data_IF_628505409588
#
_entry.id   IF_628505409588
#
_cell.length_a   1.000
_cell.length_b   1.000
_cell.length_c   1.000
_cell.angle_alpha   90.00
_cell.angle_beta   90.00
_cell.angle_gamma   90.00
#
_symmetry.space_group_name_H-M   'P 1'
#
loop_
_entity.id
_entity.type
_entity.pdbx_description
1 polymer ?
#
# COMPACT_ATOMS: atom_id res chain seq x y z
N UNK A 1 8.73 7.89 3.05
CA UNK A 1 8.11 9.49 3.04
C UNK A 1 6.72 9.76 2.55
N UNK A 2 6.57 9.69 0.94
CA UNK A 2 5.50 10.40 0.09
C UNK A 2 4.52 9.85 0.34
N UNK A 3 4.77 7.90 -0.22
CA UNK A 3 3.11 7.32 0.36
C UNK A 3 2.38 7.76 1.51
N UNK A 4 3.27 7.84 2.64
CA UNK A 4 2.82 7.88 3.93
C UNK A 4 1.61 9.04 3.73
N UNK A 5 2.25 10.24 3.40
CA UNK A 5 2.29 11.67 3.02
C UNK A 5 0.60 11.87 2.40
N UNK A 6 0.85 11.14 1.47
CA UNK A 6 -0.56 11.03 0.22
C UNK A 6 -1.52 10.47 1.36
N UNK A 7 -1.18 9.11 1.74
CA UNK A 7 -2.01 8.72 2.94
C UNK A 7 -2.75 9.16 4.27
N UNK A 8 -2.15 9.79 4.69
CA UNK A 8 -2.58 10.57 5.75
C UNK A 8 -3.09 12.13 5.27
N UNK A 9 -3.02 12.86 3.94
CA UNK A 9 -3.59 14.16 3.45
C UNK A 9 -4.54 13.70 2.34
N UNK A 10 -5.04 12.57 2.09
CA UNK A 10 -5.33 12.21 0.68
C UNK A 10 -5.08 12.77 -0.48
N UNK A 11 -3.53 13.25 -0.75
CA UNK A 11 -2.95 13.43 -2.08
C UNK A 11 -2.30 12.21 -2.79
N UNK A 12 -2.67 12.79 -4.16
CA UNK A 12 -2.42 11.38 -4.96
C UNK A 12 -0.62 11.42 -4.70
N UNK A 13 -0.09 10.11 -4.82
CA UNK A 13 1.49 10.32 -4.64
C UNK A 13 1.97 9.33 -6.13
N UNK A 14 3.39 10.19 -6.69
CA UNK A 14 4.14 9.40 -8.03
C UNK A 14 5.12 9.09 -6.98
N UNK A 15 5.70 8.01 -6.90
CA UNK A 15 6.42 7.53 -6.34
C UNK A 15 7.65 6.86 -7.17
N UNK A 16 8.92 7.11 -7.03
CA UNK A 16 9.89 6.32 -8.29
C UNK A 16 10.09 7.18 -9.35
N UNK A 17 10.19 6.55 -10.35
CA UNK A 17 10.53 7.28 -11.89
C UNK A 17 9.19 8.01 -12.14
N UNK A 18 9.61 9.33 -12.48
CA UNK A 18 8.35 10.62 -13.41
C UNK A 18 8.57 10.15 -14.56
N UNK A 19 7.45 9.95 -15.45
CA UNK A 19 7.16 9.75 -16.72
C UNK A 19 7.25 10.58 -17.04
N UNK A 20 7.83 11.19 -18.61
CA UNK A 20 7.65 12.19 -19.45
C UNK A 20 6.44 12.43 -19.41
N UNK A 21 6.06 13.38 -19.92
CA UNK A 21 4.32 13.55 -20.40
C UNK A 21 3.50 13.47 -19.31
N UNK A 22 3.75 13.13 -18.28
CA UNK A 22 2.81 12.78 -17.33
C UNK A 22 1.57 14.13 -16.90
N UNK A 23 1.76 15.23 -17.24
CA UNK A 23 1.32 16.38 -16.98
C UNK A 23 0.71 17.26 -18.26
N UNK A 24 1.53 16.93 -19.43
CA UNK A 24 1.39 17.07 -20.93
C UNK A 24 0.49 16.51 -21.52
N UNK A 25 0.92 14.99 -21.55
CA UNK A 25 -0.08 14.29 -22.48
C UNK A 25 -1.08 13.49 -21.78
N UNK A 26 -2.25 13.62 -22.60
CA UNK A 26 -3.20 13.61 -22.35
C UNK A 26 -3.96 12.47 -22.85
N UNK A 27 -3.19 11.56 -23.51
CA UNK A 27 -3.23 9.93 -24.69
C UNK A 27 -2.72 9.14 -23.41
N UNK A 28 -1.86 9.49 -22.55
CA UNK A 28 -1.10 8.24 -21.97
C UNK A 28 -2.30 8.09 -20.23
N UNK A 29 -2.20 6.61 -20.31
CA UNK A 29 -3.16 6.21 -18.98
C UNK A 29 -2.43 6.56 -17.25
N UNK A 30 -1.31 7.28 -17.28
CA UNK A 30 -0.63 7.87 -16.06
C UNK A 30 -1.02 9.46 -16.26
N UNK A 31 -2.05 9.80 -17.46
CA UNK A 31 -2.05 11.69 -17.28
C UNK A 31 -3.01 12.16 -15.45
N UNK A 32 -2.10 13.15 -15.34
CA UNK A 32 -2.75 13.47 -14.18
C UNK A 32 -2.48 15.51 -14.04
N UNK A 33 -3.51 15.70 -13.81
CA UNK A 33 -3.55 17.46 -13.73
C UNK A 33 -3.88 18.11 -12.29
N UNK A 34 -2.90 17.85 -11.27
CA UNK A 34 -2.71 18.45 -10.35
C UNK A 34 -2.50 19.83 -10.27
N UNK A 35 -3.75 20.33 -8.90
CA UNK A 35 -3.58 21.85 -8.96
C UNK A 35 -2.46 22.24 -8.26
N UNK A 36 -1.55 21.47 -7.38
CA UNK A 36 -0.50 22.08 -6.62
C UNK A 36 0.43 20.64 -7.01
N UNK A 37 1.64 21.08 -7.07
CA UNK A 37 3.16 19.89 -6.89
C UNK A 37 3.49 20.13 -6.05
N UNK A 38 4.13 19.45 -4.82
CA UNK A 38 4.99 19.04 -3.77
C UNK A 38 6.17 18.26 -4.07
N UNK A 39 7.21 18.78 -4.05
CA UNK A 39 8.58 18.15 -4.70
C UNK A 39 9.73 18.11 -3.69
N UNK A 40 10.28 16.77 -3.71
CA UNK A 40 11.34 16.23 -2.77
C UNK A 40 12.79 17.23 -2.96
N UNK A 41 13.22 17.42 -4.09
CA UNK A 41 14.66 18.14 -4.67
C UNK A 41 14.14 18.59 -6.02
N UNK A 42 14.73 19.88 -6.13
CA UNK A 42 14.00 20.44 -7.57
C UNK A 42 15.35 19.37 -8.44
N UNK A 43 16.36 19.91 -8.32
CA UNK A 43 17.89 18.96 -8.95
C UNK A 43 17.57 17.31 -9.16
N UNK A 44 16.68 16.45 -8.69
CA UNK A 44 17.04 15.47 -8.87
C UNK A 44 15.38 15.29 -9.56
N UNK A 45 14.16 16.15 -9.44
CA UNK A 45 13.03 15.98 -10.13
C UNK A 45 12.81 17.55 -11.16
N UNK A 46 14.07 17.88 -11.55
CA UNK A 46 13.37 18.90 -12.58
C UNK A 46 12.37 18.08 -13.49
N UNK A 47 12.53 17.12 -13.90
CA UNK A 47 11.34 16.89 -14.70
C UNK A 47 9.87 17.20 -14.61
N UNK A 48 9.57 16.50 -13.38
CA UNK A 48 8.02 17.29 -12.92
C UNK A 48 8.10 18.70 -12.45
N UNK A 49 8.94 19.55 -12.75
CA UNK A 49 8.69 20.94 -12.41
C UNK A 49 8.96 21.41 -13.34
N UNK A 50 9.66 21.32 -14.68
CA UNK A 50 9.83 21.34 -16.48
C UNK A 50 8.51 21.46 -16.66
N UNK A 51 7.83 19.98 -16.24
CA UNK A 51 6.79 19.74 -17.06
C UNK A 51 5.17 20.96 -16.05
N UNK A 52 5.34 21.06 -15.03
CA UNK A 52 4.07 22.13 -14.41
C UNK A 52 4.58 23.22 -14.87
N UNK A 53 5.69 23.81 -15.28
CA UNK A 53 5.78 25.38 -15.72
C UNK A 53 4.89 25.42 -17.38
N UNK A 54 4.84 23.90 -17.94
CA UNK A 54 3.63 23.97 -19.43
C UNK A 54 2.34 24.07 -19.13
N UNK A 55 1.90 23.64 -17.68
CA UNK A 55 0.31 23.86 -17.29
C UNK A 55 -0.02 24.47 -16.60
N UNK A 56 1.11 25.46 -15.87
CA UNK A 56 0.84 26.66 -15.30
C UNK A 56 0.43 26.25 -13.48
N UNK A 57 0.65 24.64 -13.27
CA UNK A 57 0.86 24.15 -11.85
C UNK A 57 1.68 24.69 -10.64
N UNK A 58 1.26 25.39 -9.42
CA UNK A 58 2.06 25.64 -8.57
C UNK A 58 3.03 24.60 -7.90
N UNK A 59 4.76 24.76 -7.49
CA UNK A 59 5.07 23.71 -6.99
C UNK A 59 5.87 24.89 -5.84
N UNK A 60 5.87 23.68 -5.01
CA UNK A 60 6.29 23.75 -3.80
C UNK A 60 7.42 22.71 -3.50
N UNK A 61 8.75 22.88 -3.11
CA UNK A 61 9.97 22.25 -3.08
C UNK A 61 10.68 22.63 -1.72
N UNK A 62 11.07 20.91 -1.37
CA UNK A 62 11.88 20.95 -0.51
C UNK A 62 13.42 21.26 -0.99
N UNK A 63 14.49 22.50 -0.36
CA UNK A 63 15.68 23.22 -1.34
C UNK A 63 16.67 22.63 -0.47
N UNK A 64 17.68 22.90 -0.54
CA UNK A 64 18.73 22.57 -0.16
C UNK A 64 19.68 23.83 -0.32
N UNK A 65 20.84 24.24 -0.03
CA UNK A 65 21.89 25.13 -0.89
C UNK A 65 22.31 25.62 -1.89
N UNK A 66 22.65 23.77 -2.63
CA UNK A 66 22.88 24.03 -3.81
C UNK A 66 21.55 23.33 -5.07
N UNK A 67 20.19 23.70 -4.62
CA UNK A 67 19.03 23.17 -5.24
C UNK A 67 18.93 24.32 -6.44
N UNK A 68 18.45 24.53 -7.71
CA UNK A 68 18.30 25.30 -8.13
C UNK A 68 17.10 25.76 -7.96
N UNK A 69 16.47 26.91 -7.88
CA UNK A 69 14.91 27.58 -7.35
C UNK A 69 13.89 27.93 -8.60
N UNK A 70 14.86 27.39 -9.88
CA UNK A 70 14.02 28.12 -11.21
C UNK A 70 12.45 27.24 -11.09
N UNK A 71 11.86 27.85 -11.30
CA UNK A 71 10.64 27.75 -11.78
C UNK A 71 9.59 26.65 -10.11
N UNK A 72 10.36 27.14 -9.22
CA UNK A 72 9.54 27.05 -7.51
C UNK A 72 9.34 28.32 -7.44
N UNK A 73 7.95 28.23 -6.62
CA UNK A 73 6.71 28.80 -6.40
C UNK A 73 7.77 29.25 -4.76
N UNK A 74 7.67 27.95 -4.14
CA UNK A 74 7.52 28.01 -2.42
C UNK A 74 8.94 26.80 -2.65
N UNK A 75 9.96 27.65 -1.80
CA UNK A 75 11.33 26.87 -1.53
C UNK A 75 11.09 26.71 -0.13
N UNK A 76 10.88 25.33 0.58
CA UNK A 76 11.25 25.28 1.69
C UNK A 76 12.88 24.90 2.01
N UNK A 77 13.48 25.91 3.07
CA UNK A 77 14.75 25.26 3.21
C UNK A 77 15.26 23.98 4.03
N UNK A 78 15.98 23.00 3.65
CA UNK A 78 16.13 21.77 4.77
C UNK A 78 17.23 20.88 3.77
N UNK A 79 17.47 19.92 5.24
CA UNK A 79 18.30 19.05 4.21
C UNK A 79 17.76 18.30 3.82
N UNK A 80 17.93 18.02 2.50
CA UNK A 80 17.01 17.11 1.21
C UNK A 80 17.77 15.88 1.29
N UNK A 81 19.36 15.63 2.03
CA UNK A 81 20.15 14.49 0.91
C UNK A 81 20.48 13.50 2.50
N UNK A 82 20.15 14.35 3.46
CA UNK A 82 19.51 12.92 4.98
C UNK A 82 18.48 12.24 5.02
N UNK A 83 18.33 10.92 4.93
CA UNK A 83 17.07 10.36 4.85
C UNK A 83 16.10 10.58 5.92
N UNK A 84 16.75 11.05 7.05
CA UNK A 84 16.09 11.27 8.90
C UNK A 84 15.44 12.94 8.33
N UNK A 85 16.08 13.50 7.66
CA UNK A 85 15.66 14.79 7.16
C UNK A 85 14.41 15.24 6.59
N UNK A 86 14.51 14.41 5.25
CA UNK A 86 13.63 13.98 4.36
C UNK A 86 12.37 13.68 5.28
N UNK A 87 11.90 12.56 5.91
CA UNK A 87 10.97 11.98 6.18
C UNK A 87 10.78 13.12 7.34
N UNK A 88 11.36 12.92 8.46
CA UNK A 88 10.90 14.48 9.14
C UNK A 88 10.26 15.88 8.43
N UNK A 89 10.64 16.25 7.37
CA UNK A 89 10.08 17.17 7.24
C UNK A 89 8.87 17.14 6.09
N UNK A 90 8.50 15.62 5.64
CA UNK A 90 7.04 15.28 5.17
C UNK A 90 6.24 14.50 6.06
N UNK A 91 6.94 14.60 7.31
CA UNK A 91 5.85 14.30 8.89
C UNK A 91 5.43 15.36 9.29
N UNK A 92 6.30 16.63 9.25
CA UNK A 92 5.83 18.15 9.82
C UNK A 92 4.82 18.62 9.10
N UNK A 93 4.71 18.37 7.77
CA UNK A 93 4.10 19.23 6.62
C UNK A 93 2.73 18.62 6.65
N UNK A 94 2.51 16.76 6.79
CA UNK A 94 1.25 15.92 6.94
C UNK A 94 0.54 16.44 8.26
N UNK A 95 1.37 16.76 9.30
CA UNK A 95 0.76 17.31 10.86
C UNK A 95 -0.20 18.39 10.58
N UNK A 96 0.82 19.42 10.02
CA UNK A 96 0.34 20.54 9.66
C UNK A 96 -0.93 21.15 9.10
N UNK A 97 -0.81 20.31 7.70
CA UNK A 97 -2.16 20.43 7.38
C UNK A 97 -2.96 19.92 7.76
N UNK A 98 -2.97 18.54 8.77
CA UNK A 98 -4.30 17.84 9.26
C UNK A 98 -4.82 19.20 10.30
N UNK A 99 -3.58 19.70 10.94
CA UNK A 99 -3.87 20.80 12.14
C UNK A 99 -4.97 21.91 11.40
N UNK A 100 -4.29 22.47 10.46
CA UNK A 100 -4.65 23.73 9.75
C UNK A 100 -6.85 23.04 9.25
N UNK A 101 -6.73 22.05 8.41
CA UNK A 101 -7.57 21.64 8.20
C UNK A 101 -8.73 20.77 9.67
N UNK A 102 -8.50 20.68 10.82
CA UNK A 102 -9.38 20.95 11.73
C UNK A 102 -9.22 19.33 12.03
N UNK A 103 -8.53 17.96 11.62
CA UNK A 103 -8.85 16.73 11.72
C UNK A 103 -7.64 16.93 13.14
N UNK A 104 -6.89 17.24 13.42
CA UNK A 104 -6.08 17.04 14.60
C UNK A 104 -6.25 18.05 15.76
N UNK A 105 -6.24 17.93 16.62
CA UNK A 105 -5.81 19.49 17.90
C UNK A 105 -4.71 19.53 17.66
N UNK A 106 -4.17 20.86 18.01
CA UNK A 106 -3.01 21.34 18.31
C UNK A 106 -2.76 20.84 19.93
N UNK A 107 -3.55 20.58 20.64
CA UNK A 107 -2.99 20.32 22.50
C UNK A 107 -2.54 19.15 22.02
N UNK A 108 -3.08 17.70 21.36
CA UNK A 108 -2.51 16.63 21.65
C UNK A 108 -1.46 16.32 20.89
N UNK A 109 -1.27 15.18 21.04
CA UNK A 109 -0.01 14.47 20.32
C UNK A 109 -0.71 13.95 19.32
N UNK A 110 0.39 13.63 17.83
CA UNK A 110 -0.18 13.34 17.17
C UNK A 110 0.32 12.23 16.95
N UNK A 111 -0.69 10.55 17.17
CA UNK A 111 -0.16 9.65 17.52
C UNK A 111 0.69 8.45 16.18
N UNK A 112 0.68 9.19 15.11
CA UNK A 112 2.18 8.45 14.14
C UNK A 112 2.84 9.13 14.82
N UNK A 113 3.74 8.05 14.74
CA UNK A 113 5.02 8.27 15.06
C UNK A 113 6.48 9.02 13.79
N UNK A 114 7.13 9.57 13.93
CA UNK A 114 7.82 10.45 13.09
C UNK A 114 8.59 9.38 11.95
N UNK A 115 9.23 8.14 12.76
CA UNK A 115 9.98 7.34 12.24
C UNK A 115 9.09 6.64 11.04
N UNK A 116 8.02 6.52 10.81
CA UNK A 116 7.33 5.62 10.14
C UNK A 116 7.64 6.53 8.29
N UNK A 117 7.96 7.82 8.13
CA UNK A 117 8.27 8.66 7.57
C UNK A 117 9.51 8.28 6.85
N UNK A 118 10.47 7.74 7.70
CA UNK A 118 11.82 7.39 7.39
C UNK A 118 11.73 6.34 6.11
N UNK A 119 12.92 6.40 5.12
CA UNK A 119 13.09 5.61 3.99
C UNK A 119 13.99 4.60 4.87
N UNK A 120 13.63 3.19 4.98
CA UNK A 120 13.99 2.20 4.95
C UNK A 120 14.62 1.52 4.09
N UNK A 121 15.89 0.94 3.30
CA UNK A 121 16.40 -0.35 2.57
C UNK A 121 15.59 -0.95 2.96
N UNK A 122 15.09 -1.93 1.70
CA UNK A 122 14.59 -3.14 1.85
C UNK A 122 14.97 -4.19 2.29
N UNK A 123 15.99 -4.36 1.93
CA UNK A 123 17.07 -5.79 2.54
C UNK A 123 17.24 -5.03 4.02
N UNK A 124 17.39 -4.08 4.17
CA UNK A 124 17.59 -3.95 5.78
C UNK A 124 16.55 -3.98 6.74
N UNK A 125 15.31 -3.35 6.25
CA UNK A 125 13.94 -3.80 6.87
C UNK A 125 13.31 -4.78 6.97
N UNK A 126 13.35 -5.90 5.94
CA UNK A 126 13.38 -7.39 6.08
C UNK A 126 14.33 -8.07 6.89
N UNK A 127 15.66 -7.36 6.97
CA UNK A 127 16.36 -8.07 8.21
C UNK A 127 16.35 -8.37 9.43
N UNK A 128 15.69 -6.45 9.48
CA UNK A 128 15.31 -6.04 11.38
C UNK A 128 14.36 -6.77 11.34
N UNK A 129 12.88 -6.87 10.60
CA UNK A 129 11.65 -7.15 10.60
C UNK A 129 11.84 -8.57 10.76
N UNK A 130 13.20 -9.54 10.38
CA UNK A 130 12.81 -10.80 10.60
C UNK A 130 13.54 -10.67 12.04
N UNK A 131 15.02 -9.70 12.21
CA UNK A 131 15.42 -9.93 13.88
C UNK A 131 14.26 -9.40 14.57
N UNK A 132 13.19 -8.82 14.67
CA UNK A 132 12.62 -8.54 15.72
C UNK A 132 11.07 -9.70 15.49
N UNK A 133 10.86 -10.37 14.73
CA UNK A 133 9.96 -11.53 14.80
C UNK A 133 10.74 -12.52 15.35
N UNK A 134 12.31 -12.80 15.02
CA UNK A 134 12.99 -13.70 15.84
C UNK A 134 13.02 -13.07 17.65
N UNK A 135 13.33 -12.05 17.97
CA UNK A 135 13.58 -11.43 18.97
C UNK A 135 12.03 -11.20 19.99
N UNK A 136 11.22 -11.55 19.59
CA UNK A 136 9.74 -11.92 19.42
C UNK A 136 9.81 -12.54 20.73
N UNK A 137 9.92 -12.39 21.93
CA UNK A 137 9.80 -13.90 22.83
C UNK A 137 8.90 -14.77 22.96
N UNK A 138 9.02 -15.96 22.33
CA UNK A 138 8.12 -17.35 23.20
C UNK A 138 7.63 -16.75 23.98
N UNK A 139 5.90 -16.20 24.39
CA UNK A 139 5.36 -16.35 25.33
C UNK A 139 5.14 -17.54 25.96
N UNK A 140 6.16 -17.82 27.16
CA UNK A 140 6.70 -18.64 27.93
C UNK A 140 5.07 -18.81 28.77
N UNK A 141 4.00 -19.81 28.57
CA UNK A 141 3.03 -19.94 29.19
C UNK A 141 3.33 -20.53 30.84
N UNK A 142 4.11 -19.79 31.56
CA UNK A 142 4.67 -20.42 32.72
C UNK A 142 4.04 -19.58 34.02
N UNK A 143 2.78 -19.66 33.68
CA UNK A 143 1.80 -19.41 35.66
C UNK A 143 2.23 -18.47 36.22
N UNK A 144 1.48 -17.39 36.00
CA UNK A 144 0.78 -16.61 36.98
C UNK A 144 0.16 -17.46 38.06
N UNK A 145 0.67 -18.00 39.19
CA UNK A 145 -0.11 -18.68 40.02
C UNK A 145 -0.03 -17.99 41.07
N UNK A 146 -0.39 -16.38 41.03
CA UNK A 146 -0.41 -15.81 42.63
C UNK A 146 -2.18 -16.25 43.20
N UNK A 147 -1.60 -17.04 44.20
CA UNK A 147 -2.59 -17.56 45.24
C UNK A 147 -2.48 -16.73 46.51
N UNK A 148 -3.63 -16.36 46.98
CA UNK A 148 -3.76 -15.54 48.40
C UNK A 148 -4.11 -16.23 49.63
N UNK A 149 -3.51 -16.15 50.67
CA UNK A 149 -3.29 -16.93 51.79
C UNK A 149 -4.97 -16.74 52.47
N UNK A 150 -5.38 -17.58 52.94
CA UNK A 150 -5.80 -18.24 54.18
C UNK A 150 -7.54 -18.25 54.18
N UNK A 151 -8.39 -19.41 54.11
CA UNK A 151 -9.41 -19.72 54.24
C UNK A 151 -9.35 -20.91 55.36
N UNK A 152 -9.65 -21.03 56.44
CA UNK A 152 -9.99 -22.77 56.97
C UNK A 152 -11.05 -23.22 56.93
N UNK A 153 -11.07 -24.09 55.88
CA UNK A 153 -12.06 -25.28 56.00
C UNK A 153 -12.15 -26.89 56.21
N UNK A 154 -12.62 -26.82 57.32
CA UNK A 154 -12.71 -28.59 57.76
C UNK A 154 -12.22 -30.11 57.10
N UNK A 155 -12.30 -30.62 57.55
CA UNK A 155 -12.17 -32.05 56.77
C UNK A 155 -13.44 -32.75 56.54
N UNK A 156 -14.15 -33.02 55.80
CA UNK A 156 -15.24 -33.60 55.35
C UNK A 156 -15.28 -35.32 56.04
N UNK A 157 -15.94 -35.90 56.50
CA UNK A 157 -16.37 -37.55 56.93
C UNK A 157 -16.68 -38.16 55.34
N UNK A 158 -15.88 -39.50 55.22
CA UNK A 158 -15.62 -40.42 54.55
C UNK A 158 -17.29 -41.09 54.79
N UNK A 159 -18.02 -41.36 53.29
CA UNK A 159 -19.10 -42.13 53.25
C UNK A 159 -18.54 -42.69 51.23
N UNK A 160 -19.29 -43.70 51.47
CA UNK A 160 -18.77 -45.34 50.18
C UNK A 160 -19.41 -44.47 48.87
N UNK A 161 -18.55 -45.22 47.95
CA UNK A 161 -19.17 -45.53 46.32
C UNK A 161 -20.53 -46.22 46.34
N UNK A 162 -20.71 -45.92 44.98
CA UNK A 162 -21.83 -46.60 44.41
C UNK A 162 -21.36 -46.60 42.79
N UNK A 163 -21.12 -47.55 41.94
CA UNK A 163 -20.83 -47.84 40.60
C UNK A 163 -22.26 -47.96 40.02
N UNK A 164 -22.58 -47.27 39.14
CA UNK A 164 -23.51 -47.55 38.44
C UNK A 164 -23.24 -47.47 36.49
N UNK A 165 -22.18 -48.18 36.50
CA UNK A 165 -21.98 -48.52 35.47
C UNK A 165 -22.34 -50.38 34.48
N UNK A 166 -23.79 -50.29 34.98
CA UNK A 166 -24.78 -51.29 34.05
C UNK A 166 -25.89 -51.25 34.05
N UNK A 167 -26.27 -50.27 32.77
CA UNK A 167 -27.31 -51.05 32.43
C UNK A 167 -27.35 -50.63 30.81
N UNK A 168 -28.50 -51.82 30.53
CA UNK A 168 -27.92 -51.64 28.70
C UNK A 168 -29.00 -51.11 28.04
N UNK A 169 -28.81 -50.51 26.56
CA UNK A 169 -29.34 -49.42 25.94
C UNK A 169 -31.14 -49.86 25.76
N UNK A 170 -31.96 -49.23 25.07
CA UNK A 170 -32.55 -49.59 23.53
C UNK A 170 -32.37 -48.36 22.56
N UNK A 171 -31.81 -48.95 21.20
CA UNK A 171 -32.03 -48.12 20.29
C UNK A 171 -33.48 -46.90 19.85
N UNK A 172 -32.92 -46.37 19.49
CA UNK A 172 -34.23 -45.03 19.07
C UNK A 172 -34.00 -44.71 17.70
N UNK A 173 -34.90 -44.66 16.50
CA UNK A 173 -35.06 -45.26 15.05
C UNK A 173 -34.37 -44.06 14.16
N UNK A 174 -33.84 -43.94 13.02
CA UNK A 174 -33.33 -43.50 12.52
C UNK A 174 -34.92 -42.30 11.16
N UNK A 175 -34.45 -41.30 10.66
CA UNK A 175 -34.73 -40.12 10.03
C UNK A 175 -35.46 -40.40 8.57
N UNK A 176 -36.11 -40.55 8.33
CA UNK A 176 -36.69 -40.10 6.76
C UNK A 176 -35.77 -39.20 6.03
N UNK A 177 -36.14 -39.42 4.52
CA UNK A 177 -35.40 -38.16 3.64
C UNK A 177 -36.38 -37.39 2.80
N UNK A 178 -35.55 -36.04 2.80
CA UNK A 178 -36.59 -35.07 2.28
C UNK A 178 -35.00 -34.61 1.06
N UNK A 179 -36.22 -34.60 -0.16
CA UNK A 179 -34.77 -34.60 -1.12
C UNK A 179 -34.41 -32.75 -1.21
N UNK A 180 -33.02 -32.43 -1.79
CA UNK A 180 -32.03 -30.81 -1.80
C UNK A 180 -32.91 -30.28 -3.27
N UNK A 181 -33.65 -29.17 -3.38
CA UNK A 181 -33.24 -28.46 -4.37
C UNK A 181 -32.43 -27.28 -4.05
N UNK A 182 -31.32 -26.67 -4.95
CA UNK A 182 -30.37 -25.81 -4.73
C UNK A 182 -28.90 -25.80 -4.98
N UNK A 183 -28.31 -26.44 -6.00
CA UNK A 183 -27.42 -26.30 -6.59
C UNK A 183 -26.20 -25.98 -6.25
N UNK A 184 -25.30 -26.41 -5.59
CA UNK A 184 -23.80 -26.12 -5.34
C UNK A 184 -23.37 -27.41 -5.62
N UNK A 185 -22.06 -27.94 -6.82
CA UNK A 185 -21.62 -28.43 -8.02
C UNK A 185 -20.33 -28.27 -8.08
N UNK A 186 -19.31 -28.36 -7.43
CA UNK A 186 -17.86 -28.31 -7.89
C UNK A 186 -17.10 -29.19 -8.62
N UNK A 187 -16.58 -29.36 -9.83
CA UNK A 187 -15.79 -29.89 -10.43
C UNK A 187 -14.64 -29.70 -11.15
N UNK A 188 -13.55 -30.23 -10.80
CA UNK A 188 -12.51 -29.73 -11.53
C UNK A 188 -12.07 -31.00 -12.55
N UNK A 189 -10.97 -30.10 -13.33
CA UNK A 189 -10.20 -31.72 -14.25
C UNK A 189 -10.22 -31.28 -15.94
N UNK A 190 -9.61 -30.43 -16.63
CA UNK A 190 -9.11 -30.22 -17.99
C UNK A 190 -9.66 -30.55 -19.09
N UNK A 191 -9.11 -29.71 -19.77
CA UNK A 191 -8.88 -29.66 -21.33
C UNK A 191 -10.35 -29.10 -22.24
N UNK A 192 -10.46 -28.22 -22.92
CA UNK A 192 -9.33 -28.45 -23.93
C UNK A 192 -9.71 -26.89 -24.45
N UNK A 193 -8.75 -27.14 -25.61
CA UNK A 193 -8.22 -25.33 -26.68
C UNK A 193 -9.69 -24.93 -27.64
N UNK A 194 -9.40 -24.08 -27.14
CA UNK A 194 -9.66 -23.17 -28.50
C UNK A 194 -9.18 -21.72 -29.10
N UNK A 195 -8.18 -22.11 -29.69
CA UNK A 195 -7.52 -21.09 -30.25
C UNK A 195 -7.92 -21.89 -31.56
N UNK A 196 -8.21 -20.65 -32.78
CA UNK A 196 -8.55 -21.09 -34.36
C UNK A 196 -9.68 -21.02 -34.99
N UNK A 197 -10.27 -19.77 -35.63
CA UNK A 197 -9.69 -19.35 -36.99
C UNK A 197 -10.97 -19.56 -37.80
N UNK A 198 -10.93 -18.59 -38.86
CA UNK A 198 -12.13 -18.19 -39.98
C UNK A 198 -13.41 -18.15 -39.62
N UNK A 199 -13.98 -16.70 -40.50
CA UNK A 199 -13.95 -15.94 -41.53
C UNK A 199 -14.47 -15.12 -42.63
N UNK A 200 -14.14 -13.59 -42.83
CA UNK A 200 -14.20 -13.44 -44.14
C UNK A 200 -15.69 -12.33 -44.31
N UNK A 201 -16.21 -11.77 -44.72
CA UNK A 201 -15.13 -10.88 -45.66
C UNK A 201 -15.39 -9.37 -45.78
N UNK A 202 -14.08 -9.27 -47.21
CA UNK A 202 -14.09 -8.04 -47.38
C UNK A 202 -14.98 -7.61 -49.27
N UNK A 203 -14.52 -5.87 -49.25
CA UNK A 203 -13.96 -6.16 -50.01
C UNK A 203 -13.56 -4.33 -50.64
N UNK A 204 -12.35 -4.04 -50.77
CA UNK A 204 -11.56 -3.20 -51.60
C UNK A 204 -12.37 -2.18 -52.28
N UNK A 205 -11.21 -1.05 -51.95
CA UNK A 205 -10.59 -0.34 -53.08
C UNK A 205 -9.49 1.04 -52.65
N UNK A 206 -8.38 1.23 -53.12
CA UNK A 206 -7.95 2.26 -53.26
C UNK A 206 -7.10 2.94 -52.32
N UNK A 207 -5.79 2.52 -52.77
CA UNK A 207 -4.52 2.88 -52.52
C UNK A 207 -4.18 4.01 -53.25
N UNK A 208 -2.84 5.09 -53.12
CA UNK A 208 -2.06 5.27 -53.81
C UNK A 208 -0.73 4.72 -52.92
N UNK A 209 0.27 3.91 -53.75
CA UNK A 209 1.41 3.47 -53.63
C UNK A 209 2.69 4.99 -53.81
N UNK A 210 3.33 4.81 -53.00
CA UNK A 210 4.60 6.17 -53.37
C UNK A 210 6.06 5.16 -52.80
N UNK A 211 6.58 4.46 -53.54
CA UNK A 211 7.67 3.67 -54.03
C UNK A 211 8.62 4.15 -54.87
N UNK A 212 9.86 4.46 -54.36
CA UNK A 212 10.97 4.45 -55.72
C UNK A 212 11.38 5.79 -56.11
N UNK A 213 12.91 6.21 -56.55
CA UNK A 213 14.14 5.21 -56.13
C UNK A 213 15.34 6.83 -56.07
N UNK A 214 16.39 6.56 -55.42
CA UNK A 214 17.69 6.96 -55.77
C UNK A 214 17.82 8.22 -56.55
N UNK A 215 19.13 8.57 -55.96
CA UNK A 215 20.38 9.34 -56.74
C UNK A 215 20.15 10.95 -56.03
N UNK A 216 20.99 11.67 -55.85
CA UNK A 216 21.99 12.46 -56.44
C UNK A 216 22.13 13.99 -55.97
N UNK A 217 23.51 14.06 -55.16
CA UNK A 217 24.37 15.31 -54.53
C UNK A 217 23.82 16.53 -55.76
N UNK A 218 23.49 17.68 -55.12
CA UNK A 218 24.01 19.10 -55.88
C UNK A 218 23.75 20.24 -54.38
N UNK A 219 25.44 20.83 -54.73
CA UNK A 219 25.56 21.85 -53.90
C UNK A 219 25.75 22.08 -52.26
#
# INVERSE_FOLDING_TARGET
>A
AVLKFAGATGATPIAGRFTPGTFTNQIQAAFREPRLLVVTDPRTDHQPVTEASYVNIPVIALCNTDSPLRYVDIGIPCNNKGLHSVGLMWWMLAREVLRLRGTISREHAWDVMVDLYFYRDPEEAEKEEQGAIEKAPVKDESQDQWVPSDIPIQPPPTQEVTDWASEAMPVAPAPQPFMPSGTAKDWSATTDDWSAAASGPAPTAGAPEWGGTAAENWN
#
